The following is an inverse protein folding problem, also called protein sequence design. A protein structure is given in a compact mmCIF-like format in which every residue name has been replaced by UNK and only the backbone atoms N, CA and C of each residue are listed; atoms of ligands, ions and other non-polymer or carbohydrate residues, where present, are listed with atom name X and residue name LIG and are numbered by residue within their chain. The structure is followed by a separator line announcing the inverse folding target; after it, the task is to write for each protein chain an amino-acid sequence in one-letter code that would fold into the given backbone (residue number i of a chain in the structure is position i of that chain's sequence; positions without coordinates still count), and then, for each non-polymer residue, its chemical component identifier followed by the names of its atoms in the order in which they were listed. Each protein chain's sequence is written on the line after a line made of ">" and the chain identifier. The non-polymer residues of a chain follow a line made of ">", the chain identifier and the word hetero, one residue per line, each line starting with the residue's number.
data_IF_339556013159
#
_entry.id   IF_339556013159
#
_cell.length_a   1.000
_cell.length_b   1.000
_cell.length_c   1.000
_cell.angle_alpha   90.00
_cell.angle_beta   90.00
_cell.angle_gamma   90.00
#
_symmetry.space_group_name_H-M   'P 1'
#
loop_
_entity.id
_entity.type
_entity.pdbx_description
1 polymer ?
#
# COMPACT_ATOMS: atom_id res chain seq x y z
N UNK A 1 21.36 -4.57 3.52
CA UNK A 1 20.61 -5.40 4.92
C UNK A 1 19.16 -4.94 5.18
N UNK A 2 18.66 -6.57 5.60
CA UNK A 2 17.28 -6.21 6.32
C UNK A 2 16.90 -6.33 7.95
N UNK A 3 16.17 -5.60 8.69
CA UNK A 3 15.51 -5.93 9.95
C UNK A 3 16.36 -7.35 10.51
N UNK A 4 16.21 -8.31 9.76
CA UNK A 4 16.87 -10.09 10.67
C UNK A 4 18.21 -9.72 10.31
N UNK A 5 19.03 -9.34 9.49
CA UNK A 5 20.64 -9.22 9.55
C UNK A 5 21.17 -8.57 10.36
N UNK A 6 20.42 -8.43 11.82
CA UNK A 6 20.92 -7.59 12.95
C UNK A 6 20.75 -8.54 14.22
N UNK A 7 21.61 -8.83 15.59
CA UNK A 7 21.00 -9.10 16.85
C UNK A 7 21.33 -8.25 17.46
N UNK A 8 20.14 -7.89 18.63
CA UNK A 8 18.85 -8.43 18.04
C UNK A 8 18.22 -7.96 17.14
N UNK A 9 17.42 -8.62 16.71
CA UNK A 9 16.42 -8.24 15.24
C UNK A 9 16.24 -6.76 15.58
N UNK A 10 15.71 -6.08 14.15
CA UNK A 10 15.05 -4.53 14.01
C UNK A 10 16.00 -3.67 15.21
N UNK A 11 17.17 -4.07 16.17
CA UNK A 11 18.05 -3.03 16.70
C UNK A 11 19.32 -3.08 16.56
N UNK A 12 19.38 -1.71 15.66
CA UNK A 12 20.68 -1.60 15.21
C UNK A 12 20.94 -0.21 15.99
N UNK A 13 21.94 0.16 16.65
CA UNK A 13 22.49 1.47 17.49
C UNK A 13 22.95 2.54 16.52
N UNK A 14 22.38 3.25 15.87
CA UNK A 14 22.64 4.17 14.72
C UNK A 14 24.20 5.64 15.05
N UNK A 15 25.12 5.04 16.29
CA UNK A 15 26.15 5.66 16.49
C UNK A 15 27.68 5.46 15.76
N UNK A 16 27.96 6.22 14.72
CA UNK A 16 29.48 6.38 14.57
C UNK A 16 30.26 5.78 15.17
N UNK A 17 30.05 5.30 16.60
CA UNK A 17 30.98 4.68 17.41
C UNK A 17 30.50 3.46 18.14
N UNK A 18 29.29 3.08 17.42
CA UNK A 18 28.93 1.92 17.94
C UNK A 18 29.47 0.55 17.60
N UNK A 19 30.27 0.01 18.81
CA UNK A 19 31.08 -1.26 17.72
C UNK A 19 30.77 -2.37 17.31
N UNK A 20 29.41 -3.20 17.66
CA UNK A 20 29.10 -3.80 17.75
C UNK A 20 28.24 -4.13 16.21
N UNK A 21 27.99 -2.72 15.74
CA UNK A 21 27.57 -2.45 14.13
C UNK A 21 28.75 -2.25 13.16
N UNK A 22 29.98 -1.58 13.98
CA UNK A 22 30.92 -1.82 13.03
C UNK A 22 31.52 -2.93 12.56
N UNK A 23 31.79 -3.99 13.63
CA UNK A 23 32.19 -5.56 13.76
C UNK A 23 31.37 -5.84 12.67
N UNK A 24 30.35 -6.09 12.72
CA UNK A 24 29.19 -6.63 11.71
C UNK A 24 29.08 -6.17 10.01
N UNK A 25 29.07 -5.13 10.27
CA UNK A 25 29.79 -3.93 8.79
C UNK A 25 30.72 -4.57 8.08
N UNK A 26 31.72 -4.83 9.21
CA UNK A 26 32.91 -5.19 8.54
C UNK A 26 33.28 -6.65 8.15
N UNK A 27 32.28 -7.27 8.91
CA UNK A 27 32.43 -8.89 8.91
C UNK A 27 31.64 -9.22 7.31
N UNK A 28 30.57 -8.54 7.24
CA UNK A 28 29.87 -8.07 5.88
C UNK A 28 30.18 -7.78 4.75
N UNK A 29 31.42 -7.11 5.02
CA UNK A 29 32.18 -6.53 4.25
C UNK A 29 33.09 -7.15 2.99
N UNK A 30 33.33 -8.19 4.18
CA UNK A 30 34.94 -8.99 4.38
C UNK A 30 33.66 -10.30 2.78
N UNK A 31 32.89 -10.49 3.81
CA UNK A 31 31.67 -11.89 2.78
C UNK A 31 31.60 -11.27 1.79
N UNK A 32 31.15 -10.07 1.74
CA UNK A 32 30.76 -9.34 -0.19
C UNK A 32 32.08 -8.65 -0.81
N UNK A 33 33.32 -8.67 0.11
CA UNK A 33 34.48 -8.17 -0.96
C UNK A 33 34.53 -8.53 -2.56
N UNK A 34 34.07 -9.66 -2.85
CA UNK A 34 33.98 -10.18 -4.42
C UNK A 34 33.33 -9.04 -5.42
N UNK A 35 32.31 -8.63 -4.54
CA UNK A 35 31.40 -6.91 -5.05
C UNK A 35 32.22 -5.98 -4.83
N UNK A 36 33.19 -5.34 -4.26
CA UNK A 36 33.86 -4.18 -4.06
C UNK A 36 33.21 -3.35 -3.20
N UNK A 37 32.24 -4.03 -2.09
CA UNK A 37 31.53 -3.15 -1.45
C UNK A 37 32.37 -2.03 -0.27
N UNK A 38 33.61 -2.43 0.25
CA UNK A 38 34.01 -1.74 1.36
C UNK A 38 34.74 -0.78 0.39
N UNK A 39 35.25 -0.51 -0.82
CA UNK A 39 36.13 0.14 -1.63
C UNK A 39 35.22 1.44 -2.10
N UNK A 40 34.16 1.26 -2.17
CA UNK A 40 32.68 2.50 -2.61
C UNK A 40 33.61 3.40 -3.72
N UNK A 41 34.27 2.93 -5.02
CA UNK A 41 35.11 4.00 -5.56
C UNK A 41 34.44 4.87 -6.36
N UNK A 42 32.69 5.34 -6.27
CA UNK A 42 32.37 6.16 -6.44
C UNK A 42 31.85 7.53 -5.62
N UNK A 43 32.25 8.81 -6.28
CA UNK A 43 32.12 9.69 -5.22
C UNK A 43 30.53 9.72 -5.17
N UNK A 44 30.19 9.93 -3.59
CA UNK A 44 30.89 10.25 -2.55
C UNK A 44 31.38 8.85 -1.77
N UNK A 45 32.61 8.83 -1.83
CA UNK A 45 33.49 7.58 -0.77
C UNK A 45 32.31 7.20 0.66
N UNK A 46 32.11 5.89 0.66
CA UNK A 46 31.42 5.34 1.89
C UNK A 46 32.09 3.99 2.40
N UNK A 47 33.14 3.69 3.02
CA UNK A 47 33.27 2.20 3.95
C UNK A 47 32.33 2.09 4.31
N UNK A 48 31.48 0.59 3.25
CA UNK A 48 30.64 -0.11 4.07
C UNK A 48 30.71 -0.57 5.48
N UNK A 49 32.49 -0.88 5.94
CA UNK A 49 32.55 -1.63 7.11
C UNK A 49 32.19 0.07 8.09
N UNK A 50 32.29 1.39 7.92
CA UNK A 50 31.98 1.87 8.78
C UNK A 50 29.89 2.45 8.80
N UNK A 51 29.58 2.11 7.91
CA UNK A 51 28.73 2.38 7.88
C UNK A 51 26.73 2.05 7.46
N UNK A 52 27.31 0.13 6.84
CA UNK A 52 26.63 -0.52 6.47
C UNK A 52 25.69 -0.39 5.18
N UNK A 53 25.93 0.60 4.51
CA UNK A 53 25.48 1.17 2.90
C UNK A 53 26.60 1.65 2.20
N UNK A 54 26.18 1.15 0.81
CA UNK A 54 27.28 1.54 -0.21
C UNK A 54 26.94 1.95 -1.82
N UNK A 55 27.48 2.50 -2.52
CA UNK A 55 27.33 2.41 -3.88
C UNK A 55 27.71 1.69 -4.60
N UNK A 56 27.50 1.47 -5.84
CA UNK A 56 28.32 0.77 -6.97
C UNK A 56 27.87 0.82 -8.37
N UNK A 57 28.79 1.69 -9.05
CA UNK A 57 28.66 1.67 -10.73
C UNK A 57 28.72 0.50 -11.31
N UNK A 58 27.84 0.33 -12.23
CA UNK A 58 27.73 -0.63 -13.37
C UNK A 58 27.41 -0.20 -14.33
N UNK A 59 28.94 -0.71 -15.03
CA UNK A 59 28.93 -0.46 -16.75
C UNK A 59 28.61 0.86 -17.31
N UNK A 60 28.92 2.08 -16.18
CA UNK A 60 29.45 3.45 -16.35
C UNK A 60 27.84 4.44 -17.14
N UNK A 61 26.98 3.74 -16.34
CA UNK A 61 25.63 3.75 -16.76
C UNK A 61 24.44 3.88 -15.59
N UNK A 62 24.74 2.78 -14.87
CA UNK A 62 23.68 3.09 -13.70
C UNK A 62 24.67 3.25 -12.53
N UNK A 63 24.41 3.60 -11.28
CA UNK A 63 24.61 4.10 -10.12
C UNK A 63 23.48 3.11 -8.96
N UNK A 64 24.17 2.17 -8.30
CA UNK A 64 22.74 1.15 -7.74
C UNK A 64 23.17 1.59 -6.25
N UNK A 65 22.45 2.28 -5.73
CA UNK A 65 22.39 3.34 -4.33
C UNK A 65 21.72 2.18 -3.39
N UNK A 66 22.72 1.51 -2.35
CA UNK A 66 22.10 0.16 -1.29
C UNK A 66 21.83 0.84 -0.11
N UNK A 67 20.85 1.54 0.14
CA UNK A 67 20.68 1.80 1.92
C UNK A 67 21.27 1.17 2.71
N UNK A 68 21.20 1.76 4.01
CA UNK A 68 21.36 0.92 5.25
C UNK A 68 19.85 1.59 6.22
N UNK A 69 18.68 1.23 5.70
CA UNK A 69 17.20 1.56 6.05
C UNK A 69 17.23 1.45 7.39
N UNK A 70 18.13 0.70 8.29
CA UNK A 70 17.84 0.29 9.75
C UNK A 70 17.73 1.39 10.71
N UNK A 71 18.52 2.87 9.80
CA UNK A 71 18.75 3.71 10.72
C UNK A 71 18.26 4.64 10.82
N UNK A 72 16.10 4.36 9.95
CA UNK A 72 15.51 5.20 9.86
C UNK A 72 14.03 3.85 10.10
N UNK A 73 14.35 2.79 10.11
CA UNK A 73 13.08 1.59 10.63
C UNK A 73 12.12 2.30 11.59
N UNK A 74 11.11 2.58 11.67
CA UNK A 74 10.31 2.52 13.13
C UNK A 74 10.39 1.98 14.09
N UNK A 75 10.57 0.36 13.67
CA UNK A 75 10.48 -0.68 15.26
C UNK A 75 12.13 -0.73 15.45
N UNK A 76 13.05 0.08 14.73
CA UNK A 76 14.32 0.29 15.59
C UNK A 76 14.17 1.33 16.84
N UNK A 77 14.34 0.95 18.00
CA UNK A 77 14.22 2.11 18.81
C UNK A 77 15.20 2.81 19.64
N UNK A 78 16.79 1.66 18.88
CA UNK A 78 18.01 2.61 18.77
C UNK A 78 17.72 3.89 17.81
N UNK A 79 17.12 3.71 16.49
CA UNK A 79 17.21 4.84 15.71
C UNK A 79 16.08 5.83 16.07
N UNK A 80 15.23 5.95 17.32
CA UNK A 80 14.32 6.55 17.83
C UNK A 80 14.57 8.42 17.31
N UNK A 81 14.17 8.89 17.00
CA UNK A 81 14.66 10.25 16.77
C UNK A 81 14.81 11.28 18.12
N UNK A 82 14.00 11.28 19.02
CA UNK A 82 14.27 11.48 20.39
C UNK A 82 15.55 11.22 20.93
N UNK A 83 16.10 10.58 20.74
CA UNK A 83 17.54 9.79 21.13
C UNK A 83 18.27 10.28 20.53
N UNK A 84 18.22 11.14 19.31
CA UNK A 84 18.87 11.69 18.12
C UNK A 84 19.22 12.76 18.63
N UNK A 85 20.53 14.03 18.46
CA UNK A 85 20.39 15.03 18.57
C UNK A 85 19.20 15.91 17.02
N UNK A 86 18.50 16.96 17.48
CA UNK A 86 17.70 18.13 16.47
C UNK A 86 18.49 18.15 14.95
N UNK A 87 18.04 17.42 13.86
CA UNK A 87 18.91 17.71 12.19
C UNK A 87 19.95 16.23 12.54
N UNK A 88 20.12 15.61 13.37
CA UNK A 88 20.79 13.93 13.19
C UNK A 88 20.84 13.57 12.09
N UNK A 89 21.88 13.67 11.45
CA UNK A 89 21.32 12.68 10.27
C UNK A 89 22.20 10.94 10.52
N UNK A 90 21.71 9.99 11.01
CA UNK A 90 22.63 8.80 11.31
C UNK A 90 23.44 8.54 10.36
N UNK A 91 24.58 8.23 10.48
CA UNK A 91 25.56 7.65 9.50
C UNK A 91 25.51 8.74 8.76
N UNK A 92 25.77 9.75 8.72
CA UNK A 92 25.77 10.81 7.89
C UNK A 92 24.88 10.03 5.97
N UNK A 93 24.10 9.69 6.23
CA UNK A 93 23.66 8.78 4.97
C UNK A 93 22.51 9.71 4.28
N UNK A 94 21.37 10.91 4.88
CA UNK A 94 20.72 11.40 3.99
C UNK A 94 21.62 12.52 3.18
N UNK A 95 22.69 13.07 3.75
CA UNK A 95 23.67 13.53 3.17
C UNK A 95 24.34 13.28 1.70
N UNK A 96 24.71 11.35 2.47
CA UNK A 96 25.62 10.88 1.39
C UNK A 96 24.56 10.34 0.08
N UNK A 97 23.46 10.05 0.41
CA UNK A 97 22.22 10.17 -0.61
C UNK A 97 22.19 11.04 -1.62
N UNK A 98 22.14 12.47 -0.94
CA UNK A 98 21.74 13.63 -1.28
C UNK A 98 22.92 13.96 -2.62
N UNK A 99 24.32 13.67 -2.24
CA UNK A 99 25.74 13.76 -2.97
C UNK A 99 25.68 13.06 -3.64
N UNK A 100 25.30 11.55 -3.64
CA UNK A 100 25.61 10.60 -4.61
C UNK A 100 24.83 10.78 -5.44
N UNK A 101 23.20 11.37 -5.45
CA UNK A 101 22.55 12.06 -6.25
C UNK A 101 22.69 13.01 -7.49
N UNK A 102 23.14 14.07 -6.72
CA UNK A 102 24.40 15.11 -7.63
C UNK A 102 24.89 14.87 -8.37
N UNK A 103 25.85 13.88 -7.90
CA UNK A 103 27.08 12.78 -8.51
C UNK A 103 26.11 12.38 -9.57
N UNK A 104 25.99 11.39 -9.75
CA UNK A 104 24.51 10.87 -11.21
C UNK A 104 24.31 12.08 -12.01
N UNK A 105 23.93 13.09 -11.37
CA UNK A 105 23.39 13.57 -12.65
C UNK A 105 24.65 14.65 -12.92
N UNK A 106 25.14 15.20 -12.19
CA UNK A 106 26.50 15.68 -13.21
C UNK A 106 27.34 14.77 -14.23
N UNK A 107 26.92 13.49 -13.87
CA UNK A 107 28.01 12.53 -14.99
C UNK A 107 26.80 11.95 -15.80
N UNK A 108 25.60 12.22 -15.97
CA UNK A 108 24.23 11.45 -16.91
C UNK A 108 24.10 10.13 -16.37
N UNK A 109 24.07 9.36 -14.98
CA UNK A 109 24.20 8.44 -14.58
C UNK A 109 22.66 8.30 -14.12
N UNK A 110 22.22 7.04 -14.26
CA UNK A 110 20.37 6.56 -13.92
C UNK A 110 20.83 6.09 -12.96
N UNK A 111 20.31 5.86 -11.41
CA UNK A 111 20.03 5.80 -10.27
C UNK A 111 19.05 4.64 -10.29
N UNK A 112 19.56 3.39 -9.63
CA UNK A 112 18.49 2.71 -9.04
C UNK A 112 18.50 3.14 -7.42
N UNK A 113 17.76 3.21 -6.44
CA UNK A 113 17.73 3.31 -5.20
C UNK A 113 17.66 2.00 -4.86
N UNK A 114 18.07 1.16 -3.79
CA UNK A 114 17.75 0.44 -3.37
C UNK A 114 17.74 0.13 -1.65
N UNK A 115 16.64 -0.43 -1.01
CA UNK A 115 16.63 -0.34 0.53
C UNK A 115 15.59 -1.97 0.45
N UNK A 116 16.36 -2.28 1.67
CA UNK A 116 15.30 -3.56 2.16
C UNK A 116 13.79 -2.76 2.53
N UNK A 117 13.48 -1.41 3.42
CA UNK A 117 12.46 -0.91 3.88
C UNK A 117 11.68 -0.37 2.76
N UNK A 118 10.44 -0.14 2.22
CA UNK A 118 9.78 0.77 1.67
C UNK A 118 9.76 1.69 2.53
N UNK A 119 9.53 2.89 1.68
CA UNK A 119 9.01 4.41 2.27
C UNK A 119 7.07 4.49 1.85
N UNK A 120 6.41 5.25 2.75
CA UNK A 120 4.83 4.73 2.99
C UNK A 120 4.68 3.72 3.91
N UNK A 121 3.36 2.92 3.85
CA UNK A 121 3.02 1.99 4.30
C UNK A 121 2.60 0.36 4.02
N UNK A 122 2.67 -0.26 4.33
CA UNK A 122 2.19 -2.03 4.22
C UNK A 122 0.74 -1.32 3.38
N UNK A 123 -0.01 -2.30 2.15
CA UNK A 123 -1.32 -2.37 1.20
C UNK A 123 -2.35 -2.93 2.57
N UNK A 124 -1.50 -4.33 2.99
CA UNK A 124 -2.56 -4.92 4.22
C UNK A 124 -2.71 -4.44 5.65
N UNK A 125 -1.95 -3.03 5.86
CA UNK A 125 -2.39 -2.28 7.21
C UNK A 125 -1.94 -0.95 7.35
N UNK A 126 -2.07 -0.36 6.44
CA UNK A 126 -1.79 1.06 5.87
C UNK A 126 -1.72 2.26 7.19
N UNK A 127 -2.64 2.05 8.35
CA UNK A 127 -2.65 2.67 9.63
C UNK A 127 -2.35 2.29 10.61
N UNK A 128 -1.94 1.11 10.40
CA UNK A 128 -1.26 0.52 11.89
C UNK A 128 0.51 0.71 11.80
N UNK A 129 0.82 0.67 11.37
CA UNK A 129 2.06 0.18 10.29
C UNK A 129 2.89 1.04 9.23
N UNK A 130 3.84 2.11 9.65
CA UNK A 130 4.45 3.26 8.93
C UNK A 130 5.81 1.68 8.75
N UNK A 131 7.00 2.18 7.55
CA UNK A 131 8.00 1.38 7.58
C UNK A 131 8.93 2.30 8.21
N UNK A 132 9.14 3.54 8.30
CA UNK A 132 10.01 3.97 8.31
C UNK A 132 9.54 5.56 9.68
N UNK A 133 10.87 5.73 10.09
CA UNK A 133 9.83 7.77 11.16
C UNK A 133 9.17 7.93 9.94
N UNK A 134 8.52 8.87 10.16
CA UNK A 134 7.75 9.65 9.60
C UNK A 134 8.33 11.01 9.08
N UNK A 135 9.25 11.82 10.08
CA UNK A 135 10.58 12.79 9.01
C UNK A 135 11.07 11.76 8.02
N UNK A 136 11.90 10.55 8.43
CA UNK A 136 12.99 9.63 7.40
C UNK A 136 12.36 9.83 6.34
N UNK A 137 11.03 8.98 6.63
CA UNK A 137 9.68 8.84 5.33
C UNK A 137 10.03 9.98 4.35
N UNK A 138 9.53 11.16 5.07
CA UNK A 138 9.26 12.66 3.96
C UNK A 138 10.66 12.78 3.24
N UNK A 139 11.43 13.13 4.15
CA UNK A 139 13.01 13.66 3.68
C UNK A 139 13.37 12.50 2.30
N UNK A 140 13.42 11.24 2.71
CA UNK A 140 13.64 10.35 1.61
C UNK A 140 12.77 10.34 0.60
N UNK A 141 11.76 10.63 0.84
CA UNK A 141 10.60 10.77 -0.26
C UNK A 141 10.80 12.23 -1.23
N UNK A 142 11.58 13.32 -0.52
CA UNK A 142 11.20 14.38 -0.99
C UNK A 142 13.12 14.07 -1.94
N UNK A 143 13.88 13.51 -1.45
CA UNK A 143 15.28 13.81 -2.31
C UNK A 143 14.58 13.19 -3.63
N UNK A 144 13.65 11.25 -3.58
CA UNK A 144 13.39 11.04 -4.54
C UNK A 144 12.83 11.80 -5.54
N UNK A 145 12.34 12.20 -5.17
CA UNK A 145 11.24 13.69 -5.90
C UNK A 145 12.17 14.62 -6.36
N UNK A 146 13.08 15.13 -5.54
CA UNK A 146 14.01 15.97 -6.12
C UNK A 146 14.63 15.65 -7.36
N UNK A 147 15.11 13.90 -7.30
CA UNK A 147 16.37 13.81 -8.42
C UNK A 147 15.59 12.86 -9.34
N UNK A 148 13.98 12.88 -9.70
CA UNK A 148 13.33 11.58 -10.10
C UNK A 148 14.28 11.70 -11.46
N UNK A 149 14.83 12.66 -12.17
CA UNK A 149 15.29 12.81 -13.47
C UNK A 149 16.38 11.59 -13.61
N UNK A 150 17.40 12.07 -12.80
CA UNK A 150 18.35 10.91 -12.92
C UNK A 150 18.01 9.05 -11.86
N UNK A 151 16.88 9.11 -11.27
CA UNK A 151 16.03 7.58 -10.77
C UNK A 151 15.53 7.23 -11.98
N UNK A 152 16.16 5.54 -12.37
CA UNK A 152 15.19 4.78 -13.30
C UNK A 152 14.03 3.79 -12.34
N UNK A 153 14.01 3.61 -11.19
CA UNK A 153 13.43 3.25 -10.31
C UNK A 153 13.66 2.86 -8.79
N UNK A 154 13.12 2.76 -8.01
CA UNK A 154 13.40 1.97 -6.30
C UNK A 154 12.92 0.65 -6.44
N UNK A 155 14.11 -0.38 -6.05
CA UNK A 155 13.89 -1.66 -5.70
C UNK A 155 13.88 -1.93 -3.67
N UNK A 156 12.56 -2.14 -3.47
CA UNK A 156 12.67 -2.25 -2.24
C UNK A 156 11.82 -3.55 -1.63
N UNK A 157 11.72 -4.10 -0.73
CA UNK A 157 11.23 -5.76 -0.20
C UNK A 157 10.59 -5.44 1.36
N UNK A 158 10.62 -6.21 2.57
CA UNK A 158 10.53 -6.00 3.35
C UNK A 158 8.88 -6.53 4.05
N UNK A 159 7.86 -6.47 2.86
CA UNK A 159 6.47 -6.91 3.10
C UNK A 159 6.16 -7.97 2.50
N UNK A 160 6.97 -9.03 2.01
CA UNK A 160 7.17 -10.31 1.14
C UNK A 160 6.42 -10.44 0.18
N UNK A 161 5.27 -9.10 -0.31
CA UNK A 161 4.69 -9.24 -1.38
C UNK A 161 5.05 -8.75 -2.72
N UNK A 162 4.48 -9.05 -3.55
CA UNK A 162 4.77 -8.47 -5.17
C UNK A 162 3.89 -7.38 -5.31
N UNK A 163 4.46 -6.28 -5.43
CA UNK A 163 3.86 -4.75 -5.64
C UNK A 163 4.28 -3.38 -6.03
N UNK A 164 3.63 -2.53 -6.58
CA UNK A 164 4.86 -1.53 -6.51
C UNK A 164 3.95 -0.01 -6.00
N UNK A 165 4.69 0.72 -6.11
CA UNK A 165 4.67 2.29 -5.56
C UNK A 165 4.92 3.51 -6.71
N UNK A 166 4.14 4.33 -6.17
CA UNK A 166 4.28 5.37 -6.79
C UNK A 166 4.75 6.60 -6.06
N UNK A 167 5.93 7.14 -7.22
CA UNK A 167 5.99 8.63 -5.85
C UNK A 167 5.83 9.66 -7.11
N UNK A 168 4.76 10.57 -6.61
CA UNK A 168 3.99 11.69 -6.97
C UNK A 168 4.79 12.71 -6.55
N UNK A 169 5.04 13.44 -7.27
CA UNK A 169 5.31 15.02 -7.02
C UNK A 169 4.35 15.77 -6.38
N UNK A 170 4.73 17.41 -6.13
CA UNK A 170 3.80 18.16 -5.52
C UNK A 170 2.80 18.73 -6.10
N UNK A 171 2.52 18.37 -7.26
CA UNK A 171 1.67 18.37 -8.20
C UNK A 171 0.84 17.18 -8.81
N UNK A 172 1.17 16.46 -8.05
CA UNK A 172 0.37 15.46 -7.99
C UNK A 172 0.96 14.56 -9.63
N UNK A 173 1.90 14.35 -10.55
CA UNK A 173 2.36 14.06 -11.79
C UNK A 173 3.23 12.94 -11.06
N UNK A 174 3.19 11.58 -12.10
CA UNK A 174 4.10 10.51 -11.42
C UNK A 174 5.55 10.60 -12.03
N UNK A 175 6.98 10.67 -11.24
CA UNK A 175 7.85 11.64 -11.21
C UNK A 175 8.85 10.02 -10.86
N UNK A 176 8.20 8.96 -10.67
CA UNK A 176 9.14 7.85 -9.77
C UNK A 176 8.16 7.07 -9.59
N UNK A 177 8.87 5.34 -9.24
CA UNK A 177 8.39 4.13 -8.88
C UNK A 177 8.93 3.49 -8.20
N UNK A 178 8.64 2.25 -7.21
CA UNK A 178 9.11 1.57 -6.13
C UNK A 178 8.44 0.18 -6.61
N UNK A 179 9.25 -0.66 -7.02
CA UNK A 179 9.15 -2.40 -6.81
C UNK A 179 9.46 -2.92 -5.41
N UNK A 180 7.94 -3.47 -5.59
CA UNK A 180 8.13 -4.56 -4.12
C UNK A 180 8.54 -5.82 -4.30
N UNK A 181 9.74 -6.26 -3.75
CA UNK A 181 9.82 -7.70 -4.46
C UNK A 181 9.62 -8.74 -3.55
N UNK A 182 8.84 -9.75 -3.91
CA UNK A 182 8.39 -10.69 -3.05
C UNK A 182 9.36 -11.79 -2.28
N UNK A 183 9.39 -12.21 -1.27
CA UNK A 183 10.44 -13.33 -0.48
C UNK A 183 10.39 -14.31 -1.12
N UNK A 184 11.41 -15.23 -0.71
CA UNK A 184 11.95 -16.37 -1.13
C UNK A 184 11.00 -17.18 0.07
N UNK A 185 11.00 -17.16 1.27
CA UNK A 185 10.80 -17.52 2.45
C UNK A 185 8.99 -17.74 2.24
N UNK A 186 8.25 -19.20 2.19
CA UNK A 186 6.66 -19.20 2.08
C UNK A 186 6.02 -18.96 3.59
N UNK A 187 6.77 -17.95 4.26
CA UNK A 187 6.21 -17.47 5.59
C UNK A 187 4.49 -17.23 5.51
N UNK A 188 3.95 -17.52 6.62
CA UNK A 188 2.61 -17.06 6.67
C UNK A 188 2.61 -15.81 7.60
N UNK A 189 2.22 -15.24 7.40
CA UNK A 189 1.38 -13.69 8.11
C UNK A 189 0.39 -13.80 8.38
N UNK A 190 -0.41 -13.53 9.64
CA UNK A 190 -1.32 -13.35 9.71
C UNK A 190 -2.15 -12.11 9.51
N UNK A 191 -3.22 -12.41 9.09
CA UNK A 191 -4.49 -11.47 8.29
C UNK A 191 -3.97 -11.10 6.84
N UNK A 192 -2.56 -11.80 6.25
CA UNK A 192 -2.44 -11.19 5.14
C UNK A 192 -2.66 -13.52 4.45
N UNK A 193 -1.72 -13.86 4.70
CA UNK A 193 -1.85 -15.81 3.98
C UNK A 193 -0.41 -15.66 3.77
N UNK A 194 -0.26 -17.14 3.06
CA UNK A 194 1.29 -17.68 3.00
C UNK A 194 1.37 -16.77 1.30
N UNK A 195 2.78 -16.87 1.16
CA UNK A 195 3.37 -16.86 0.13
C UNK A 195 3.94 -18.09 -0.70
N UNK A 196 3.87 -18.20 -2.00
CA UNK A 196 5.31 -19.32 -2.43
C UNK A 196 5.97 -18.50 -2.66
N UNK A 197 7.13 -18.66 -2.27
CA UNK A 197 8.95 -18.39 -3.15
C UNK A 197 8.74 -17.97 -4.47
N UNK A 198 9.79 -16.52 -4.10
CA UNK A 198 9.36 -16.10 -5.48
C UNK A 198 10.78 -15.07 -5.90
N UNK A 199 11.05 -15.01 -7.26
CA UNK A 199 12.52 -14.33 -7.71
C UNK A 199 11.70 -13.66 -8.85
N UNK A 200 12.87 -12.51 -8.96
CA UNK A 200 12.43 -11.18 -10.04
C UNK A 200 13.65 -11.36 -10.73
N UNK A 201 13.66 -10.96 -11.99
CA UNK A 201 14.62 -10.64 -13.24
C UNK A 201 14.33 -9.21 -13.91
N UNK A 202 15.08 -8.60 -13.66
CA UNK A 202 14.24 -6.58 -14.55
C UNK A 202 15.57 -6.61 -15.65
N UNK A 203 15.03 -6.36 -16.54
CA UNK A 203 15.84 -5.86 -18.13
C UNK A 203 15.92 -5.10 -18.26
N UNK A 204 17.20 -4.19 -18.33
CA UNK A 204 17.38 -2.96 -18.69
C UNK A 204 18.27 -2.17 -19.81
N UNK A 205 17.90 -1.17 -20.11
CA UNK A 205 19.18 -0.13 -21.44
C UNK A 205 20.55 -0.39 -20.94
N UNK A 206 21.46 -1.04 -21.67
CA UNK A 206 22.92 -0.39 -21.10
C UNK A 206 23.20 0.47 -21.66
N UNK A 207 22.80 1.11 -22.40
CA UNK A 207 23.12 2.64 -23.37
C UNK A 207 22.40 3.46 -22.06
N UNK A 208 21.00 3.37 -21.74
CA UNK A 208 20.90 4.48 -20.86
C UNK A 208 20.60 3.80 -19.26
N UNK A 209 20.78 3.08 -19.09
CA UNK A 209 20.46 2.93 -17.42
C UNK A 209 18.91 2.63 -17.11
N UNK A 210 18.36 2.05 -18.07
CA UNK A 210 16.57 2.65 -17.69
C UNK A 210 15.78 0.99 -17.95
N UNK A 211 15.52 0.64 -16.45
CA UNK A 211 14.76 -0.36 -16.52
C UNK A 211 13.88 -0.47 -17.94
N UNK A 212 13.60 -1.89 -18.59
CA UNK A 212 12.34 -1.88 -19.51
C UNK A 212 11.62 -2.61 -19.28
N UNK A 213 11.84 -3.58 -18.71
CA UNK A 213 10.71 -4.84 -17.92
C UNK A 213 10.77 -5.90 -16.93
N UNK A 214 10.09 -6.76 -16.29
CA UNK A 214 10.57 -7.64 -15.16
C UNK A 214 9.80 -9.23 -15.45
N UNK A 215 11.07 -9.80 -15.00
CA UNK A 215 9.91 -11.12 -15.24
C UNK A 215 10.08 -11.95 -13.82
N UNK A 216 8.66 -12.32 -13.55
CA UNK A 216 8.40 -12.65 -11.86
C UNK A 216 9.18 -14.27 -12.04
N UNK A 217 9.81 -15.02 -11.22
CA UNK A 217 9.45 -16.69 -11.17
C UNK A 217 8.73 -16.82 -9.60
N UNK A 218 8.40 -18.11 -9.65
CA UNK A 218 7.43 -18.26 -8.41
C UNK A 218 8.10 -20.20 -8.44
N UNK A 219 7.90 -20.33 -7.39
CA UNK A 219 7.59 -22.32 -6.96
C UNK A 219 6.41 -22.38 -6.26
N UNK A 220 5.63 -22.73 -7.42
CA UNK A 220 4.54 -23.20 -6.52
C UNK A 220 4.55 -24.70 -5.53
N UNK A 221 4.26 -24.39 -4.11
CA UNK A 221 4.16 -25.26 -2.54
C UNK A 221 2.94 -26.07 -2.87
N UNK A 222 1.88 -25.37 -3.62
CA UNK A 222 1.17 -26.88 -3.89
C UNK A 222 1.17 -28.08 -4.60
N UNK A 223 2.41 -27.74 -5.42
CA UNK A 223 2.51 -29.31 -6.30
C UNK A 223 3.42 -30.31 -5.71
N UNK A 224 3.31 -31.29 -6.15
CA UNK A 224 4.51 -32.16 -5.63
C UNK A 224 6.13 -31.96 -6.58
N UNK A 225 6.60 -32.26 -5.80
CA UNK A 225 8.24 -31.76 -6.59
C UNK A 225 7.76 -30.41 -7.05
N UNK A 226 8.01 -29.34 -6.30
CA UNK A 226 7.79 -28.11 -6.87
C UNK A 226 9.16 -28.02 -7.47
N UNK A 227 9.06 -26.84 -8.73
CA UNK A 227 10.27 -26.79 -9.90
C UNK A 227 10.02 -24.58 -9.85
N UNK A 228 10.69 -24.36 -9.86
CA UNK A 228 10.50 -22.71 -10.64
C UNK A 228 10.32 -22.67 -12.17
N UNK A 229 9.10 -21.75 -11.80
CA UNK A 229 8.67 -21.58 -13.06
C UNK A 229 8.44 -20.01 -13.59
N UNK A 230 8.14 -19.50 -14.83
CA UNK A 230 7.87 -17.84 -14.61
C UNK A 230 6.57 -17.72 -14.33
N UNK A 231 6.30 -17.26 -13.28
CA UNK A 231 4.94 -16.39 -12.90
C UNK A 231 4.17 -15.73 -13.95
N UNK A 232 5.11 -14.73 -14.42
CA UNK A 232 4.83 -13.20 -15.36
C UNK A 232 5.91 -12.77 -15.43
N UNK A 233 5.76 -11.98 -17.05
CA UNK A 233 6.60 -11.06 -17.36
C UNK A 233 5.14 -9.18 -17.28
N UNK A 234 5.79 -8.33 -16.69
CA UNK A 234 4.84 -7.37 -16.29
C UNK A 234 4.18 -6.15 -17.09
N UNK A 235 4.91 -6.31 -18.80
CA UNK A 235 4.40 -5.89 -19.70
C UNK A 235 3.01 -6.51 -20.27
N UNK A 236 3.39 -7.85 -20.51
CA UNK A 236 2.32 -8.76 -21.23
C UNK A 236 1.47 -8.98 -19.86
N UNK A 237 1.88 -9.30 -19.02
CA UNK A 237 0.69 -9.52 -17.90
C UNK A 237 -0.37 -7.87 -17.70
N UNK A 238 0.26 -6.84 -17.44
CA UNK A 238 -0.53 -6.00 -17.79
C UNK A 238 -1.03 -4.90 -18.93
N UNK A 239 -0.61 -5.77 -19.95
CA UNK A 239 -0.69 -4.75 -21.52
C UNK A 239 -0.32 -3.62 -21.31
N UNK A 240 1.34 -3.08 -20.45
CA UNK A 240 1.70 -1.77 -20.53
C UNK A 240 2.73 -2.10 -21.59
N UNK A 241 3.03 -0.70 -22.33
CA UNK A 241 4.00 -0.59 -23.33
C UNK A 241 5.47 -0.68 -22.34
N UNK A 242 5.61 0.08 -21.30
CA UNK A 242 7.10 -0.01 -20.31
C UNK A 242 6.18 -0.14 -18.99
N UNK A 243 7.40 0.35 -17.90
CA UNK A 243 7.42 0.40 -16.86
C UNK A 243 7.54 1.60 -16.23
N UNK A 244 7.30 2.44 -17.20
CA UNK A 244 7.74 4.09 -16.69
C UNK A 244 6.66 4.45 -15.84
N UNK A 245 7.03 5.46 -14.90
CA UNK A 245 6.26 5.94 -13.78
C UNK A 245 4.72 6.29 -14.16
N UNK A 246 4.52 6.77 -15.30
CA UNK A 246 3.14 6.96 -15.90
C UNK A 246 2.41 5.90 -16.34
N UNK A 247 3.13 4.86 -17.22
CA UNK A 247 2.36 3.81 -17.58
C UNK A 247 2.04 3.02 -15.67
N UNK A 248 2.63 2.94 -15.05
CA UNK A 248 2.26 2.58 -13.80
C UNK A 248 1.37 3.25 -13.08
N UNK A 249 1.54 4.50 -12.88
CA UNK A 249 0.19 5.76 -12.41
C UNK A 249 -1.21 5.10 -12.98
N UNK A 250 -1.06 4.96 -14.80
CA UNK A 250 -1.84 4.31 -15.57
C UNK A 250 -3.08 3.16 -15.39
N UNK A 251 -1.86 2.36 -14.81
CA UNK A 251 -2.18 1.11 -14.18
C UNK A 251 -3.10 1.16 -12.71
N UNK A 252 -2.65 1.42 -11.76
CA UNK A 252 -3.11 1.97 -10.67
C UNK A 252 -4.67 2.88 -10.70
N UNK A 253 -4.43 3.50 -11.17
CA UNK A 253 -5.90 4.60 -11.67
C UNK A 253 -7.05 3.62 -12.04
N UNK A 254 -6.86 2.64 -12.65
CA UNK A 254 -7.32 1.13 -13.26
C UNK A 254 -7.84 0.48 -11.82
N UNK A 255 -6.87 0.33 -11.40
CA UNK A 255 -6.60 -0.42 -10.55
C UNK A 255 -8.20 0.48 -8.89
N UNK A 256 -8.10 1.80 -9.24
CA UNK A 256 -8.58 2.77 -8.62
C UNK A 256 -10.51 2.82 -8.58
N UNK A 257 -9.89 3.23 -10.69
CA UNK A 257 -11.63 3.15 -10.98
C UNK A 257 -12.42 2.43 -11.50
N UNK A 258 -11.80 1.26 -11.97
CA UNK A 258 -12.33 -0.13 -12.42
C UNK A 258 -12.44 -1.38 -11.65
N UNK A 259 -13.74 -1.71 -11.44
CA UNK A 259 -13.79 -2.93 -11.35
C UNK A 259 -12.78 -4.32 -11.38
N UNK A 260 -12.66 -4.70 -12.58
CA UNK A 260 -11.55 -5.78 -13.13
C UNK A 260 -11.63 -6.05 -14.67
N UNK A 261 -11.20 -4.19 -14.92
CA UNK A 261 -11.02 -4.61 -16.86
C UNK A 261 -9.90 -5.42 -17.33
N UNK A 262 -9.85 -6.71 -17.92
CA UNK A 262 -9.42 -7.61 -18.76
C UNK A 262 -8.66 -8.50 -17.21
N UNK A 263 -9.54 -8.91 -16.41
CA UNK A 263 -8.74 -9.26 -15.08
C UNK A 263 -7.96 -8.68 -14.08
N UNK A 264 -7.13 -7.51 -14.67
CA UNK A 264 -6.52 -7.20 -14.03
C UNK A 264 -5.91 -6.97 -12.77
N UNK A 265 -7.05 -6.29 -11.93
CA UNK A 265 -7.02 -6.46 -10.48
C UNK A 265 -7.23 -8.00 -9.86
N UNK A 266 -7.82 -8.86 -10.40
CA UNK A 266 -7.57 -10.26 -10.29
C UNK A 266 -6.73 -10.75 -9.75
N UNK A 267 -5.95 -10.51 -11.29
CA UNK A 267 -4.71 -11.08 -11.36
C UNK A 267 -3.28 -10.22 -10.64
N UNK A 268 -3.61 -9.12 -10.00
CA UNK A 268 -2.72 -8.21 -9.39
C UNK A 268 -2.92 -8.72 -7.82
N UNK A 269 -3.78 -9.24 -7.57
CA UNK A 269 -4.40 -9.58 -6.14
C UNK A 269 -3.95 -11.25 -5.69
N UNK A 270 -3.98 -11.88 -7.48
CA UNK A 270 -3.64 -13.04 -7.09
C UNK A 270 -1.95 -13.41 -7.15
N UNK A 271 -1.40 -12.35 -7.55
CA UNK A 271 -0.15 -12.45 -7.93
C UNK A 271 0.59 -11.84 -6.44
N UNK A 272 -0.01 -10.99 -5.77
CA UNK A 272 0.56 -10.46 -4.58
C UNK A 272 1.07 -11.37 -3.61
N UNK A 273 0.72 -12.62 -3.39
CA UNK A 273 0.93 -13.74 -3.20
C UNK A 273 1.50 -15.11 -3.63
N UNK A 274 1.80 -14.63 -5.17
CA UNK A 274 2.58 -15.69 -5.79
C UNK A 274 1.40 -17.28 -5.86
N UNK A 275 0.10 -16.69 -6.07
CA UNK A 275 -0.97 -17.49 -6.30
C UNK A 275 -1.78 -18.46 -5.23
N UNK A 276 -1.25 -17.83 -4.29
CA UNK A 276 -1.86 -18.21 -2.32
C UNK A 276 -3.14 -17.59 -2.31
N UNK A 277 -4.07 -17.81 -1.39
CA UNK A 277 -5.21 -16.88 -0.90
C UNK A 277 -4.51 -16.06 -0.43
N UNK A 278 -5.28 -14.84 -0.52
CA UNK A 278 -5.35 -13.80 1.06
C UNK A 278 -6.07 -14.61 2.20
N UNK A 279 -5.94 -14.33 3.03
CA UNK A 279 -6.46 -14.59 4.56
C UNK A 279 -6.91 -13.64 5.31
N UNK A 280 -7.27 -12.36 4.73
CA UNK A 280 -7.91 -11.03 5.64
C UNK A 280 -8.92 -11.41 5.66
N UNK A 281 -10.06 -10.64 6.38
CA UNK A 281 -11.53 -10.49 6.66
C UNK A 281 -11.96 -9.52 5.47
N UNK A 282 -10.89 -9.04 4.43
CA UNK A 282 -11.41 -8.75 2.91
C UNK A 282 -11.65 -9.68 2.26
N UNK A 283 -12.68 -10.06 1.36
CA UNK A 283 -12.72 -11.07 -0.20
C UNK A 283 -11.35 -10.26 -1.06
N UNK A 284 -11.53 -10.60 -2.57
CA UNK A 284 -10.83 -10.28 -3.58
C UNK A 284 -11.02 -8.71 -3.34
N UNK A 285 -11.47 -7.71 -3.00
CA UNK A 285 -12.09 -6.54 -3.00
C UNK A 285 -12.05 -6.26 -4.28
N UNK A 286 -12.75 -6.95 -5.01
CA UNK A 286 -13.23 -6.43 -6.43
C UNK A 286 -13.99 -5.62 -7.20
N UNK A 287 -15.13 -4.63 -6.19
CA UNK A 287 -15.67 -3.42 -6.65
C UNK A 287 -14.78 -2.64 -6.18
N UNK A 288 -14.68 -1.96 -7.23
CA UNK A 288 -13.91 -0.52 -7.50
C UNK A 288 -14.28 0.86 -6.50
N UNK A 289 -13.57 1.89 -6.03
CA UNK A 289 -13.72 2.64 -4.91
C UNK A 289 -14.64 2.08 -4.41
N UNK A 290 -14.99 0.50 -3.61
CA UNK A 290 -14.72 0.36 -2.07
C UNK A 290 -13.96 0.44 -0.77
N UNK A 291 -14.63 0.24 0.09
CA UNK A 291 -13.83 0.63 1.20
C UNK A 291 -12.22 -0.10 1.40
N UNK A 292 -12.67 -1.33 0.71
CA UNK A 292 -11.16 -2.35 0.83
C UNK A 292 -10.37 -2.26 -0.71
N UNK A 293 -10.92 -1.37 -1.69
CA UNK A 293 -9.95 -1.28 -2.71
C UNK A 293 -9.39 -0.03 -1.92
N UNK A 294 -10.36 0.74 -1.82
CA UNK A 294 -9.00 2.31 -1.59
C UNK A 294 -8.28 2.16 -0.47
N UNK A 295 -8.75 1.37 0.73
CA UNK A 295 -7.58 0.92 1.73
C UNK A 295 -6.40 0.38 1.49
N UNK A 296 -6.61 -0.30 0.21
CA UNK A 296 -5.12 -1.10 -0.60
C UNK A 296 -4.37 -0.38 -1.28
N UNK A 297 -5.31 0.39 -2.12
CA UNK A 297 -4.73 2.13 -3.17
C UNK A 297 -3.84 2.77 -2.54
N UNK A 298 -4.01 3.15 -1.39
CA UNK A 298 -3.96 4.70 -0.90
C UNK A 298 -1.99 4.57 -0.89
N UNK A 299 -1.84 3.14 0.04
CA UNK A 299 -0.28 3.50 0.43
C UNK A 299 0.09 2.96 -1.38
N UNK A 300 -0.09 2.57 -2.07
CA UNK A 300 0.49 2.62 -3.75
C UNK A 300 0.62 3.56 -4.07
N UNK A 301 -0.02 4.73 -3.83
CA UNK A 301 -0.36 6.24 -4.45
C UNK A 301 0.23 7.13 -3.73
N UNK A 302 0.18 6.96 -2.26
CA UNK A 302 0.34 8.17 -1.13
C UNK A 302 1.92 7.71 -0.49
N UNK A 303 2.64 8.12 -0.70
CA UNK A 303 4.02 7.77 0.45
C UNK A 303 4.55 8.55 1.22
N UNK A 304 3.60 9.79 0.69
CA UNK A 304 4.03 10.96 2.01
C UNK A 304 2.13 10.33 2.57
N UNK A 305 3.15 10.45 3.90
CA UNK A 305 2.28 9.77 5.59
C UNK A 305 1.21 10.66 5.43
N UNK A 306 1.18 12.18 5.30
CA UNK A 306 0.19 13.09 5.34
C UNK A 306 -1.27 13.15 4.63
N UNK A 307 -0.60 12.89 3.68
CA UNK A 307 -1.64 12.66 1.97
C UNK A 307 -2.12 11.13 2.43
N UNK A 308 -1.30 10.09 2.59
CA UNK A 308 -1.95 8.78 2.76
C UNK A 308 -3.39 8.69 3.97
N UNK A 309 -2.53 9.20 5.06
CA UNK A 309 -3.77 9.47 6.36
C UNK A 309 -5.04 10.34 5.58
N UNK A 310 -5.11 11.35 5.37
CA UNK A 310 -5.80 11.72 4.12
C UNK A 310 -6.65 10.86 3.25
N UNK A 311 -6.14 10.24 2.03
CA UNK A 311 -6.55 9.08 1.38
C UNK A 311 -7.19 8.30 2.35
N UNK A 312 -6.67 7.43 3.17
CA UNK A 312 -7.17 6.44 4.55
C UNK A 312 -8.78 7.05 4.50
N UNK A 313 -8.50 8.66 5.08
CA UNK A 313 -9.67 9.28 5.94
C UNK A 313 -11.09 9.31 4.80
N UNK A 314 -10.84 9.04 3.65
CA UNK A 314 -11.70 9.33 2.97
C UNK A 314 -12.54 7.94 2.36
N UNK A 315 -11.52 6.87 2.30
CA UNK A 315 -11.63 5.66 2.21
C UNK A 315 -13.21 5.32 3.69
N UNK A 316 -13.06 5.93 4.76
CA UNK A 316 -14.60 5.41 5.89
C UNK A 316 -15.23 5.65 5.04
N UNK A 317 -15.79 6.58 4.35
CA UNK A 317 -16.94 7.19 3.52
C UNK A 317 -17.54 6.07 2.79
N UNK A 318 -17.01 4.77 2.48
CA UNK A 318 -17.17 4.05 1.34
C UNK A 318 -17.77 2.63 2.13
N UNK A 319 -18.54 2.09 0.89
CA UNK A 319 -19.73 0.90 1.70
C UNK A 319 -18.08 -0.11 1.49
N UNK A 320 -18.21 -1.27 2.25
CA UNK A 320 -17.10 -2.32 2.70
C UNK A 320 -17.60 -3.19 1.22
N UNK A 321 -17.93 -3.16 0.27
CA UNK A 321 -18.49 -3.98 -1.23
C UNK A 321 -18.71 -2.89 -2.27
N UNK A 322 -18.83 -1.86 -1.87
CA UNK A 322 -19.35 -1.11 -3.12
C UNK A 322 -20.65 -0.29 -3.51
N UNK A 323 -21.33 -1.44 -2.55
CA UNK A 323 -22.91 -1.19 -2.55
C UNK A 323 -23.25 0.22 -1.80
N UNK A 324 -23.58 1.05 -2.98
CA UNK A 324 -24.41 2.29 -2.55
C UNK A 324 -26.10 1.76 -2.84
N UNK A 325 -26.03 1.96 -1.18
CA UNK A 325 -27.33 2.63 -0.82
C UNK A 325 -27.12 3.57 0.10
N UNK A 326 -27.37 4.59 -0.20
CA UNK A 326 -27.70 5.81 0.60
C UNK A 326 -28.54 5.84 1.38
N UNK A 327 -28.13 5.65 2.68
CA UNK A 327 -29.39 5.64 3.54
C UNK A 327 -30.35 7.15 3.02
N UNK A 328 -29.78 8.15 3.29
CA UNK A 328 -30.67 9.24 2.60
C UNK A 328 -31.73 9.26 1.28
N UNK A 329 -31.45 8.20 0.56
CA UNK A 329 -32.25 8.05 -0.75
C UNK A 329 -33.18 7.28 -0.28
N UNK A 330 -32.90 6.19 0.63
CA UNK A 330 -33.95 5.30 1.28
C UNK A 330 -34.64 6.04 2.49
N UNK A 331 -34.53 6.90 3.12
CA UNK A 331 -35.44 7.98 3.86
C UNK A 331 -35.99 8.66 3.14
N UNK A 332 -35.44 9.28 1.95
CA UNK A 332 -36.39 9.97 1.11
C UNK A 332 -37.13 9.28 0.22
N UNK A 333 -37.04 7.96 -0.21
CA UNK A 333 -38.15 7.13 -0.90
C UNK A 333 -39.05 6.81 0.24
N UNK A 334 -38.95 6.40 1.28
CA UNK A 334 -39.83 5.82 2.23
C UNK A 334 -40.56 7.58 3.02
N UNK A 335 -40.05 8.95 3.33
CA UNK A 335 -40.62 9.68 3.19
C UNK A 335 -41.58 10.20 2.29
N UNK A 336 -41.34 10.29 0.89
CA UNK A 336 -42.21 10.45 -0.07
C UNK A 336 -43.29 9.84 -0.44
N UNK A 337 -42.90 7.98 -0.16
CA UNK A 337 -43.82 7.37 0.05
C UNK A 337 -45.09 7.35 0.98
N UNK A 338 -44.56 7.94 2.03
CA UNK A 338 -45.67 8.22 3.21
C UNK A 338 -46.44 9.34 3.03
N UNK A 339 -46.13 10.82 2.78
CA UNK A 339 -46.39 11.79 2.04
C UNK A 339 -48.22 11.42 1.14
N UNK A 340 -46.97 10.40 -0.06
CA UNK A 340 -48.15 10.26 -0.60
C UNK A 340 -49.72 9.13 -0.02
N UNK A 341 -49.09 8.66 0.59
CA UNK A 341 -50.01 7.47 1.56
C UNK A 341 -50.97 8.67 2.34
N UNK A 342 -50.57 9.69 2.86
CA UNK A 342 -50.89 10.72 3.70
C UNK A 342 -52.06 11.35 3.01
N UNK A 343 -52.09 11.68 1.52
CA UNK A 343 -52.46 12.76 1.30
C UNK A 343 -53.62 11.52 0.70
N UNK A 344 -53.55 10.29 0.19
CA UNK A 344 -54.60 9.49 -0.56
C UNK A 344 -55.40 9.20 0.78
N UNK A 345 -55.06 8.75 2.25
CA UNK A 345 -55.87 8.96 3.44
C UNK A 345 -56.86 10.15 3.40
N UNK A 346 -56.14 11.39 3.18
CA UNK A 346 -56.62 12.47 2.90
C UNK A 346 -58.15 12.75 2.47
N UNK A 347 -57.29 11.91 1.03
CA UNK A 347 -58.64 12.25 0.32
C UNK A 347 -59.21 11.62 0.28
N UNK A 348 -59.48 10.38 0.26
CA UNK A 348 -60.14 9.20 0.85
C UNK A 348 -61.04 9.99 1.53
N UNK A 349 -60.62 10.07 3.04
CA UNK A 349 -61.98 10.73 3.95
C UNK A 349 -62.38 12.07 3.58
N UNK A 350 -61.71 13.03 2.64
CA UNK A 350 -62.37 13.91 2.73
C UNK A 350 -63.79 13.89 1.93
N UNK A 351 -63.91 12.82 0.72
CA UNK A 351 -64.48 12.07 -0.11
C UNK A 351 -65.94 11.29 1.00
N UNK A 352 -65.58 10.68 1.67
CA UNK A 352 -66.54 9.73 2.52
C UNK A 352 -67.19 10.84 3.54
N UNK A 353 -66.31 12.14 4.08
CA UNK A 353 -66.62 13.04 4.31
C UNK A 353 -68.30 13.88 3.69
N UNK A 354 -67.62 14.10 2.71
CA UNK A 354 -68.94 14.50 1.32
C UNK A 354 -70.28 13.58 1.31
N UNK A 355 -69.76 12.32 1.26
CA UNK A 355 -70.87 11.36 1.36
C UNK A 355 -71.87 11.23 2.67
N UNK A 356 -70.87 11.41 3.49
CA UNK A 356 -71.77 11.59 4.87
C UNK A 356 -72.54 12.98 4.99
N UNK A 357 -72.29 13.87 4.65
CA UNK A 357 -72.54 15.05 4.48
C UNK A 357 -74.25 15.12 4.04
N UNK A 358 -74.69 14.36 3.53
CA UNK A 358 -76.10 14.55 2.40
C UNK A 358 -77.55 13.34 3.12
N UNK A 359 -76.91 13.27 4.28
CA UNK A 359 -78.56 12.39 5.05
C UNK A 359 -78.36 12.60 6.55
N UNK A 360 -79.09 13.61 6.60
CA UNK A 360 -79.89 13.40 7.73
C UNK A 360 -79.55 13.23 9.37
N UNK A 361 -79.78 13.50 10.39
CA UNK A 361 -80.82 13.34 11.60
C UNK A 361 -81.12 12.77 12.60
N UNK A 362 -80.77 12.61 13.55
CA UNK A 362 -81.10 12.71 14.82
C UNK A 362 -81.64 11.68 15.82
N UNK A 363 -81.41 11.63 17.00
CA UNK A 363 -81.68 10.68 18.51
C UNK A 363 -81.26 9.85 18.66
N UNK A 364 -80.43 9.79 19.69
CA UNK A 364 -80.29 10.49 21.56
C UNK A 364 -80.79 8.92 22.13
N UNK A 365 -79.52 8.39 23.41
CA UNK A 365 -79.47 7.09 24.45
C UNK A 365 -79.81 6.02 24.14
N UNK A 366 -79.23 5.26 25.48
CA UNK A 366 -78.77 5.01 26.82
C UNK A 366 -77.89 4.22 26.51
N UNK A 367 -77.15 3.70 27.74
CA UNK A 367 -76.14 3.29 28.74
C UNK A 367 -75.53 1.34 28.52
N UNK A 368 -75.08 0.87 28.66
CA UNK A 368 -74.28 0.74 30.12
C UNK A 368 -73.37 -0.18 30.44
N UNK A 369 -72.27 0.09 31.17
CA UNK A 369 -71.69 -0.91 32.20
C UNK A 369 -70.86 -2.16 31.59
N UNK A 370 -69.37 -1.84 31.86
CA UNK A 370 -68.44 -2.85 32.79
C UNK A 370 -68.90 -4.02 33.65
N UNK A 371 -68.52 -4.81 32.96
CA UNK A 371 -67.36 -6.07 33.94
C UNK A 371 -67.63 -7.17 33.68
N UNK A 372 -66.29 -8.00 33.69
CA UNK A 372 -65.48 -9.69 34.34
C UNK A 372 -65.69 -10.33 33.47
N UNK A 373 -64.37 -10.13 33.02
CA UNK A 373 -63.60 -11.83 33.77
C UNK A 373 -63.74 -13.21 32.83
N UNK A 374 -63.10 -13.51 32.11
CA UNK A 374 -62.20 -14.77 31.56
C UNK A 374 -62.64 -16.05 32.58
N UNK A 375 -62.77 -17.62 31.97
CA UNK A 375 -61.69 -17.98 31.11
C UNK A 375 -62.52 -19.01 30.38
N UNK A 376 -61.73 -19.57 29.27
CA UNK A 376 -61.12 -21.01 28.73
C UNK A 376 -62.03 -21.01 27.90
N UNK A 377 -61.87 -21.93 26.66
CA UNK A 377 -61.20 -23.09 26.32
C UNK A 377 -60.40 -23.06 24.87
N UNK A 378 -59.36 -23.68 24.82
CA UNK A 378 -59.14 -24.50 23.69
C UNK A 378 -59.58 -25.91 23.14
N UNK A 379 -59.69 -26.52 21.85
CA UNK A 379 -58.56 -26.50 21.28
C UNK A 379 -58.80 -26.86 19.52
N UNK A 380 -57.88 -26.33 18.48
CA UNK A 380 -57.12 -27.67 18.34
C UNK A 380 -56.44 -26.89 17.02
#
# INVERSE_FOLDING_TARGET
>A
MGNHDFVPMDRMNVSYQDASRKEWCSFLATIWAHWSVNSSPVPPPQPFSDSCFTSLLVRDKLLVLNINGMVWYAANSDAKPSLLPEQYDPLGQLRWINDSLIYARKNGLKVIFASHFPLGAPEWNPRAFTHLYPEANKKLLKLLQDYHDVLTTSLVAHEHTDSFRIILDSQGRPVGSMFLAPSVTPFRMQDIGAFNPRVRLFSYSRNSGQILDYKQFVMDLSVKNPTWSVDYQFRDAYFMDDVSPQSLHKLLQTFIEEDNPKNLWSAYWKRELGGKRHESEWAECLTARSKCRCVHTCPMLHLDLELLDECLARCNELSPDGGHISVPIIIGVIIGFLVVLVGIVILVNHQLCRRRGGSNALTVMTNNMLQKMHPSDYPN
#
